data_IF_565546041369
#
_entry.id   IF_565546041369
#
_cell.length_a   1.000
_cell.length_b   1.000
_cell.length_c   1.000
_cell.angle_alpha   90.00
_cell.angle_beta   90.00
_cell.angle_gamma   90.00
#
_symmetry.space_group_name_H-M   'P 1'
#
loop_
_entity.id
_entity.type
_entity.pdbx_description
1 polymer ?
#
# COMPACT_ATOMS: atom_id res chain seq x y z
N UNK A 1 2.35 5.67 8.76
CA UNK A 1 2.44 5.79 7.05
C UNK A 1 1.97 7.24 6.87
N UNK A 2 3.05 8.34 6.34
CA UNK A 2 2.45 9.57 5.94
C UNK A 2 2.01 9.70 4.56
N UNK A 3 0.97 9.25 4.45
CA UNK A 3 0.48 9.71 2.34
C UNK A 3 -0.63 10.54 2.68
N UNK A 4 -0.78 11.43 1.59
CA UNK A 4 -2.02 11.88 0.86
C UNK A 4 -2.75 11.17 0.31
N UNK A 5 -4.12 11.51 0.16
CA UNK A 5 -4.91 10.97 -0.56
C UNK A 5 -4.75 10.79 -1.87
N UNK A 6 -4.55 11.52 -2.79
CA UNK A 6 -4.71 11.32 -4.15
C UNK A 6 -2.91 10.17 -4.42
N UNK A 7 -2.18 10.11 -3.49
CA UNK A 7 -0.73 9.81 -3.44
C UNK A 7 -1.25 8.32 -3.04
N UNK A 8 -2.36 8.13 -2.19
CA UNK A 8 -2.92 6.77 -1.77
C UNK A 8 -3.24 5.62 -3.16
N UNK A 9 -4.77 6.67 -4.12
CA UNK A 9 -5.13 6.28 -4.91
C UNK A 9 -4.37 5.79 -5.89
N UNK A 10 -3.05 6.20 -6.26
CA UNK A 10 -2.32 5.95 -7.17
C UNK A 10 -1.61 4.64 -6.73
N UNK A 11 -0.87 4.59 -5.27
CA UNK A 11 -0.43 3.62 -4.79
C UNK A 11 -1.70 2.28 -4.52
N UNK A 12 -2.78 2.44 -4.11
CA UNK A 12 -3.54 1.30 -4.64
C UNK A 12 -3.42 0.49 -6.05
N UNK A 13 -3.83 1.55 -7.17
CA UNK A 13 -3.52 1.02 -8.79
C UNK A 13 -2.08 0.14 -8.99
N UNK A 14 -0.90 0.87 -8.03
CA UNK A 14 0.12 -0.06 -8.30
C UNK A 14 0.21 -1.66 -7.25
N UNK A 15 -0.38 -1.57 -6.01
CA UNK A 15 -0.28 -2.69 -5.14
C UNK A 15 -1.37 -3.41 -5.82
N UNK A 16 -2.34 -3.20 -6.65
CA UNK A 16 -3.19 -4.20 -7.16
C UNK A 16 -3.12 -4.92 -8.43
N UNK A 17 -1.97 -3.95 -9.35
CA UNK A 17 -1.17 -4.94 -10.40
C UNK A 17 -0.32 -5.96 -9.91
N UNK A 18 0.29 -5.53 -8.59
CA UNK A 18 1.53 -6.30 -8.19
C UNK A 18 0.89 -7.39 -7.54
N UNK A 19 -0.02 -7.30 -6.60
CA UNK A 19 -1.43 -8.31 -6.18
C UNK A 19 -2.64 -8.44 -6.58
N UNK A 20 -2.83 -9.69 -7.58
CA UNK A 20 -4.47 -9.78 -8.20
C UNK A 20 -5.22 -10.30 -7.71
N UNK A 21 -5.12 -10.60 -6.04
CA UNK A 21 -5.74 -10.95 -5.28
C UNK A 21 -6.84 -9.65 -4.64
N UNK A 22 -5.66 -8.15 -4.65
CA UNK A 22 -6.29 -7.52 -4.18
C UNK A 22 -7.79 -6.52 -4.72
N UNK A 23 -8.25 -6.18 -4.23
CA UNK A 23 -9.42 -5.72 -4.39
C UNK A 23 -9.16 -4.22 -3.91
N UNK A 24 -10.39 -2.42 -4.38
CA UNK A 24 -10.13 -1.58 -3.62
C UNK A 24 -10.96 -1.81 -2.34
N UNK A 25 -11.57 -2.92 -2.14
CA UNK A 25 -12.39 -2.74 -0.22
C UNK A 25 -10.93 -2.91 0.56
N UNK A 26 -10.24 -4.15 -0.12
CA UNK A 26 -8.89 -4.55 0.49
C UNK A 26 -7.96 -3.38 0.63
N UNK A 27 -7.86 -2.55 -0.39
CA UNK A 27 -7.31 -1.24 0.49
C UNK A 27 -8.12 -0.06 0.88
N UNK A 28 -8.99 0.00 1.99
CA UNK A 28 -9.40 1.39 2.64
C UNK A 28 -8.40 1.22 3.68
N UNK A 29 -8.13 2.23 3.81
CA UNK A 29 -6.82 2.77 4.43
C UNK A 29 -7.26 4.17 5.29
N UNK A 30 -7.49 4.46 6.32
CA UNK A 30 -7.64 5.30 7.29
C UNK A 30 -6.56 5.92 8.07
N UNK A 31 -5.90 7.10 8.42
CA UNK A 31 -4.46 7.33 8.55
C UNK A 31 -4.69 7.01 10.15
N UNK A 32 -3.50 6.33 10.80
CA UNK A 32 -3.18 5.75 12.02
C UNK A 32 -3.67 3.95 12.48
N UNK A 33 -4.29 4.29 10.84
CA UNK A 33 -4.89 2.34 10.98
C UNK A 33 -4.14 1.30 10.05
N UNK A 34 -2.63 1.58 10.30
CA UNK A 34 -1.66 1.14 9.67
C UNK A 34 -1.50 -0.55 9.18
N UNK A 35 -1.77 -0.67 11.09
CA UNK A 35 -1.65 -2.41 11.78
C UNK A 35 -2.93 -3.16 10.62
N UNK A 36 -4.16 -2.77 10.69
CA UNK A 36 -5.51 -3.32 10.00
C UNK A 36 -5.17 -3.56 8.83
N UNK A 37 -5.12 -2.05 8.27
CA UNK A 37 -4.55 -2.33 7.21
C UNK A 37 -3.16 -4.01 6.59
N UNK A 38 -2.19 -4.01 7.29
CA UNK A 38 -1.20 -4.69 7.39
C UNK A 38 -1.72 -6.23 7.30
N UNK A 39 -2.27 -6.25 8.34
CA UNK A 39 -3.08 -7.46 8.76
C UNK A 39 -4.12 -7.91 7.90
N UNK A 40 -5.08 -6.94 7.17
CA UNK A 40 -6.02 -7.62 5.93
C UNK A 40 -4.95 -7.86 5.25
N UNK A 41 -4.17 -7.11 4.74
CA UNK A 41 -3.13 -7.57 3.31
C UNK A 41 -2.48 -8.75 3.26
N UNK A 42 -1.83 -9.10 4.88
CA UNK A 42 -1.20 -10.29 4.91
C UNK A 42 -2.52 -11.86 4.79
N UNK A 43 -3.99 -11.81 5.07
CA UNK A 43 -4.60 -12.52 5.23
C UNK A 43 -4.90 -13.05 3.31
N UNK A 44 -4.92 -11.61 2.52
CA UNK A 44 -4.70 -11.60 1.54
C UNK A 44 -3.83 -12.41 0.38
N UNK A 45 -2.58 -11.62 0.90
CA UNK A 45 -1.88 -11.67 -0.11
C UNK A 45 -0.92 -13.06 0.24
N UNK A 46 -0.71 -13.79 1.63
CA UNK A 46 -0.28 -14.86 1.98
C UNK A 46 0.45 -14.66 2.13
N UNK A 47 1.54 -13.11 2.42
CA UNK A 47 2.49 -12.68 2.83
C UNK A 47 2.57 -12.21 4.55
N UNK A 48 3.70 -12.23 5.03
CA UNK A 48 3.75 -11.84 6.59
C UNK A 48 3.56 -10.08 6.52
N UNK A 49 2.66 -9.62 7.58
CA UNK A 49 2.17 -8.57 8.24
C UNK A 49 3.51 -7.24 7.50
N UNK A 50 4.98 -7.92 7.92
CA UNK A 50 6.11 -7.19 7.72
C UNK A 50 7.05 -6.99 6.35
N UNK A 51 6.35 -8.03 5.77
CA UNK A 51 7.07 -7.99 4.43
C UNK A 51 6.15 -6.99 3.62
N UNK A 52 4.79 -7.11 3.90
CA UNK A 52 3.52 -6.32 3.31
C UNK A 52 4.05 -4.69 3.47
N UNK A 53 4.02 -4.74 4.77
CA UNK A 53 4.40 -3.07 5.42
C UNK A 53 5.81 -2.41 4.63
N UNK A 54 7.00 -3.73 4.36
CA UNK A 54 8.24 -3.14 3.58
C UNK A 54 7.69 -2.58 1.76
N UNK A 55 6.74 -3.63 1.33
CA UNK A 55 6.47 -3.38 0.31
C UNK A 55 5.80 -2.22 -0.20
N UNK A 56 4.89 -2.10 0.82
CA UNK A 56 4.14 -0.59 0.64
C UNK A 56 5.16 0.30 0.96
N UNK A 57 5.68 0.27 2.02
CA UNK A 57 6.46 1.76 2.08
C UNK A 57 7.78 1.98 1.01
N UNK A 58 8.06 0.47 0.58
CA UNK A 58 9.38 0.72 -0.48
C UNK A 58 8.35 1.22 -1.84
N UNK A 59 7.29 0.99 -2.15
CA UNK A 59 6.47 1.68 -3.17
C UNK A 59 6.24 2.91 -2.83
N UNK A 60 5.72 3.06 -1.69
CA UNK A 60 5.27 4.46 -1.64
C UNK A 60 6.81 5.07 -1.63
N UNK A 61 7.77 5.05 -0.91
CA UNK A 61 9.27 5.55 -1.35
C UNK A 61 9.27 5.79 -2.70
N UNK A 62 9.31 5.08 -3.68
CA UNK A 62 9.83 4.72 -5.32
C UNK A 62 9.17 5.93 -5.76
N UNK A 63 7.51 6.04 -5.70
CA UNK A 63 6.55 6.76 -6.14
C UNK A 63 7.04 8.52 -5.86
N UNK A 64 7.03 8.57 -4.58
CA UNK A 64 7.73 9.84 -4.05
C UNK A 64 8.97 10.23 -4.52
N UNK A 65 9.93 9.49 -4.55
CA UNK A 65 11.35 9.87 -5.35
C UNK A 65 10.90 10.35 -6.89
N UNK A 66 10.08 9.60 -7.79
CA UNK A 66 9.68 9.30 -9.29
C UNK A 66 9.24 10.98 -9.49
N UNK A 67 8.24 11.40 -8.41
CA UNK A 67 7.71 12.29 -8.30
C UNK A 67 8.10 13.60 -8.06
N UNK A 68 9.13 13.67 -7.20
CA UNK A 68 10.06 14.53 -6.97
C UNK A 68 10.89 15.41 -7.66
N UNK A 69 11.29 13.96 -8.87
CA UNK A 69 12.48 14.26 -9.65
C UNK A 69 11.53 14.51 -11.06
N UNK A 70 10.48 14.80 -11.74
CA UNK A 70 9.92 15.53 -11.84
C UNK A 70 9.81 17.47 -11.88
#
# INVERSE_FOLDING_TARGET
>A
MNIRGYQWSVLKKLLKQRFTELSDEDLVFERGKERELYVRLERKTGKSEEDVARIIKGMQQAYLQQTTLL
#
